data_IF_816130345945
#
_entry.id   IF_816130345945
#
_cell.length_a   1.000
_cell.length_b   1.000
_cell.length_c   1.000
_cell.angle_alpha   90.00
_cell.angle_beta   90.00
_cell.angle_gamma   90.00
#
_symmetry.space_group_name_H-M   'P 1'
#
loop_
_entity.id
_entity.type
_entity.pdbx_description
1 polymer ?
#
# COMPACT_ATOMS: atom_id res chain seq x y z
N UNK A 1 -9.56 32.86 37.47
CA UNK A 1 -10.40 31.96 37.02
C UNK A 1 -10.00 31.32 35.66
N UNK A 2 -9.19 30.56 35.63
CA UNK A 2 -8.70 29.30 34.95
C UNK A 2 -9.79 28.71 33.79
N UNK A 3 -10.46 29.20 32.98
CA UNK A 3 -11.19 27.95 31.73
C UNK A 3 -9.88 27.37 30.92
N UNK A 4 -10.23 25.63 31.48
CA UNK A 4 -9.35 24.58 30.66
C UNK A 4 -10.33 24.53 29.47
N UNK A 5 -9.42 24.67 28.17
CA UNK A 5 -10.11 24.53 27.03
C UNK A 5 -9.75 23.53 27.06
N UNK A 6 -11.15 22.10 27.30
CA UNK A 6 -11.18 21.29 27.09
C UNK A 6 -10.45 20.78 25.45
N UNK A 7 -9.56 19.87 25.71
CA UNK A 7 -8.48 19.12 24.82
C UNK A 7 -9.73 18.75 23.21
N UNK A 8 -9.33 18.97 22.29
CA UNK A 8 -9.52 18.47 21.50
C UNK A 8 -9.75 16.60 21.38
N UNK A 9 -10.38 15.96 21.94
CA UNK A 9 -10.65 14.60 21.82
C UNK A 9 -9.93 14.25 20.18
N UNK A 10 -9.23 13.46 20.00
CA UNK A 10 -8.56 13.38 18.99
C UNK A 10 -9.79 12.56 17.67
N UNK A 11 -10.22 13.27 16.73
CA UNK A 11 -10.95 13.00 15.78
C UNK A 11 -11.05 11.19 15.45
N UNK A 12 -11.80 10.50 16.11
CA UNK A 12 -11.57 9.06 16.14
C UNK A 12 -12.60 8.65 14.98
N UNK A 13 -12.16 9.12 14.02
CA UNK A 13 -13.07 8.68 12.74
C UNK A 13 -11.75 8.02 12.03
N UNK A 14 -12.35 7.21 11.24
CA UNK A 14 -11.37 6.03 10.28
C UNK A 14 -10.87 7.42 9.12
N UNK A 15 -9.45 7.59 8.71
CA UNK A 15 -9.30 7.95 7.63
C UNK A 15 -8.47 7.05 6.51
N UNK A 16 -8.76 8.30 5.07
CA UNK A 16 -8.02 6.90 4.22
C UNK A 16 -6.68 7.52 4.28
N UNK A 17 -5.76 6.44 4.07
CA UNK A 17 -4.26 6.22 3.67
C UNK A 17 -4.23 5.56 2.39
N UNK A 18 -2.54 6.16 2.24
CA UNK A 18 -2.27 5.85 0.69
C UNK A 18 -1.20 4.56 1.03
N UNK A 19 -1.18 3.21 1.17
CA UNK A 19 0.01 2.51 1.48
C UNK A 19 0.85 1.53 0.49
N UNK A 20 1.91 1.96 0.44
CA UNK A 20 2.82 1.37 -0.62
C UNK A 20 3.48 0.06 0.60
N UNK A 21 3.39 -1.05 -0.08
CA UNK A 21 3.69 -2.36 0.58
C UNK A 21 4.89 -2.86 -0.52
N UNK A 22 6.41 -3.19 0.04
CA UNK A 22 7.43 -3.18 -0.48
C UNK A 22 7.89 -4.87 0.01
N UNK A 23 7.94 -6.13 -1.01
CA UNK A 23 8.13 -7.29 -0.83
C UNK A 23 9.55 -7.90 -1.37
N UNK A 24 10.25 -8.49 -0.55
CA UNK A 24 11.36 -8.92 -1.51
C UNK A 24 11.87 -10.14 -0.94
N UNK A 25 12.59 -11.26 -2.01
CA UNK A 25 12.89 -12.64 -1.58
C UNK A 25 13.49 -13.53 -2.93
N UNK A 26 13.39 -14.48 -2.65
CA UNK A 26 14.21 -15.42 -3.66
C UNK A 26 13.41 -15.12 -5.04
N UNK A 27 14.67 -15.16 -6.46
CA UNK A 27 14.37 -14.51 -7.58
C UNK A 27 13.04 -15.80 -8.10
N UNK A 28 11.75 -15.01 -8.95
CA UNK A 28 10.70 -15.58 -9.19
C UNK A 28 10.70 -15.37 -10.88
N UNK A 29 9.81 -15.96 -11.88
CA UNK A 29 9.82 -15.34 -12.99
C UNK A 29 8.83 -14.46 -13.09
N UNK A 30 9.11 -13.43 -13.75
CA UNK A 30 8.34 -12.13 -14.04
C UNK A 30 6.58 -12.56 -14.33
N UNK A 31 6.97 -13.83 -15.59
CA UNK A 31 5.03 -13.93 -15.55
C UNK A 31 4.45 -14.30 -14.19
N UNK A 32 5.33 -14.93 -13.70
CA UNK A 32 4.42 -15.73 -12.16
C UNK A 32 3.95 -14.81 -11.27
N UNK A 33 4.84 -13.72 -10.91
CA UNK A 33 4.68 -12.64 -10.70
C UNK A 33 3.70 -11.81 -11.14
N UNK A 34 3.80 -11.74 -12.08
CA UNK A 34 2.60 -10.48 -12.62
C UNK A 34 1.02 -11.51 -12.77
N UNK A 35 1.04 -12.95 -12.46
CA UNK A 35 -0.41 -13.68 -12.58
C UNK A 35 -0.64 -13.50 -11.26
N UNK A 36 0.60 -13.65 -10.11
CA UNK A 36 -0.15 -13.54 -8.64
C UNK A 36 -0.44 -12.40 -8.33
N UNK A 37 0.36 -11.27 -8.63
CA UNK A 37 -0.43 -9.81 -8.12
C UNK A 37 -1.76 -9.17 -9.13
N UNK A 38 -1.68 -10.12 -10.77
CA UNK A 38 -3.59 -9.85 -11.22
C UNK A 38 -4.27 -10.55 -10.20
N UNK A 39 -3.96 -11.27 -9.54
CA UNK A 39 -4.88 -12.35 -8.54
C UNK A 39 -5.17 -11.67 -7.49
N UNK A 40 -4.21 -10.96 -6.78
CA UNK A 40 -4.50 -10.21 -5.57
C UNK A 40 -4.87 -9.01 -5.65
N UNK A 41 -4.96 -8.50 -6.73
CA UNK A 41 -5.87 -7.51 -7.41
C UNK A 41 -7.54 -7.69 -7.42
N UNK A 42 -7.36 -9.24 -8.34
CA UNK A 42 -9.00 -9.30 -8.10
C UNK A 42 -9.70 -9.77 -7.16
N UNK A 43 -8.93 -10.19 -6.02
CA UNK A 43 -9.28 -10.57 -4.70
C UNK A 43 -9.54 -9.24 -3.77
N UNK A 44 -8.76 -8.42 -4.36
CA UNK A 44 -8.42 -6.99 -3.66
C UNK A 44 -9.15 -5.90 -4.62
N UNK A 45 -10.33 -5.64 -4.41
CA UNK A 45 -10.83 -4.59 -5.50
C UNK A 45 -10.30 -3.22 -4.99
N UNK A 46 -9.60 -3.18 -4.21
CA UNK A 46 -8.90 -1.49 -3.62
C UNK A 46 -7.39 -1.37 -4.37
N UNK A 47 -6.58 -2.49 -4.47
CA UNK A 47 -5.57 -2.95 -5.10
C UNK A 47 -5.74 -1.56 -6.43
N UNK A 48 -4.70 -0.59 -6.35
CA UNK A 48 -4.49 0.59 -6.91
C UNK A 48 -3.65 0.54 -8.14
N UNK A 49 -2.34 -0.55 -8.01
CA UNK A 49 -1.23 -0.69 -8.55
C UNK A 49 -0.43 -1.49 -8.06
N UNK A 50 0.45 -2.07 -8.96
CA UNK A 50 1.58 -2.94 -8.31
C UNK A 50 2.95 -2.82 -9.60
N UNK A 51 4.15 -2.79 -8.69
CA UNK A 51 5.41 -2.91 -9.45
C UNK A 51 6.24 -4.13 -9.15
N UNK A 52 6.88 -4.34 -9.97
CA UNK A 52 7.49 -5.80 -10.00
C UNK A 52 8.83 -6.05 -10.50
N UNK A 53 9.93 -6.88 -9.92
CA UNK A 53 10.58 -7.27 -10.87
C UNK A 53 11.58 -9.12 -10.03
N UNK A 54 12.17 -9.64 -10.72
CA UNK A 54 12.58 -10.84 -10.11
C UNK A 54 12.40 -11.24 -8.87
N UNK A 55 13.04 -10.16 -7.79
CA UNK A 55 13.35 -10.56 -6.36
C UNK A 55 12.50 -9.17 -5.38
N UNK A 56 11.72 -8.47 -6.18
CA UNK A 56 11.11 -7.96 -5.18
C UNK A 56 9.61 -7.05 -5.75
N UNK A 57 8.10 -6.89 -5.28
CA UNK A 57 7.19 -5.94 -5.57
C UNK A 57 6.81 -4.73 -4.92
N UNK A 58 6.26 -4.03 -5.06
CA UNK A 58 5.68 -3.05 -4.52
C UNK A 58 4.24 -3.27 -4.97
N UNK A 59 3.59 -2.93 -3.99
CA UNK A 59 2.23 -2.82 -4.28
C UNK A 59 1.71 -1.74 -3.53
N UNK A 60 0.63 -0.94 -4.16
CA UNK A 60 -0.02 0.23 -3.59
C UNK A 60 -1.53 0.58 -3.65
N UNK A 61 -2.03 0.93 -3.05
CA UNK A 61 -3.55 1.00 -2.66
C UNK A 61 -3.79 2.08 -1.24
N UNK A 62 -5.31 2.58 -1.39
CA UNK A 62 -6.09 2.99 -0.43
C UNK A 62 -6.67 2.57 0.31
N UNK A 63 -6.66 2.56 2.36
CA UNK A 63 -7.26 1.98 3.26
C UNK A 63 -7.43 2.77 4.09
N UNK A 64 -8.74 2.51 4.80
CA UNK A 64 -9.19 3.09 5.91
C UNK A 64 -8.74 2.39 7.54
N UNK A 65 -7.80 3.57 7.77
CA UNK A 65 -7.49 3.54 9.56
C UNK A 65 -7.60 4.52 10.09
N UNK A 66 -7.59 4.29 11.37
CA UNK A 66 -8.01 5.05 12.87
C UNK A 66 -6.89 5.70 12.62
N UNK A 67 -5.43 5.23 12.23
CA UNK A 67 -3.61 6.28 12.38
C UNK A 67 -3.00 5.32 11.34
N UNK A 68 -2.08 5.95 11.04
CA UNK A 68 -1.10 5.55 10.48
C UNK A 68 -0.46 4.26 10.93
N UNK A 69 -0.30 3.65 12.10
CA UNK A 69 0.23 2.39 12.43
C UNK A 69 -0.50 1.36 12.70
N UNK A 70 -1.86 1.67 12.80
CA UNK A 70 -2.97 0.98 12.57
C UNK A 70 -2.87 0.12 10.93
N UNK A 71 -2.78 1.17 10.03
CA UNK A 71 -2.59 1.18 8.43
C UNK A 71 -1.56 0.52 7.80
N UNK A 72 -0.64 0.43 8.77
CA UNK A 72 0.83 -0.31 8.51
C UNK A 72 0.95 -1.88 8.73
N UNK A 73 0.07 -1.49 9.78
CA UNK A 73 -0.18 -3.23 10.78
C UNK A 73 -1.57 -4.15 9.91
N UNK A 74 -2.40 -3.25 9.19
CA UNK A 74 -3.39 -4.09 8.47
C UNK A 74 -2.80 -4.40 6.87
N UNK A 75 -1.48 -3.60 6.34
CA UNK A 75 -0.74 -3.97 5.59
C UNK A 75 0.15 -5.35 5.37
N UNK A 76 0.59 -5.19 6.79
CA UNK A 76 1.41 -6.22 6.80
C UNK A 76 0.47 -7.28 7.16
N UNK A 77 -0.80 -7.62 7.22
CA UNK A 77 -1.37 -8.76 7.62
C UNK A 77 -2.07 -9.25 6.59
N UNK A 78 -2.64 -8.12 5.91
CA UNK A 78 -3.29 -8.34 4.29
C UNK A 78 -2.15 -9.21 3.60
N UNK A 79 -0.92 -8.77 3.86
CA UNK A 79 0.44 -9.58 2.63
C UNK A 79 -0.32 -11.49 3.13
N UNK A 80 0.26 -11.30 4.22
CA UNK A 80 0.61 -12.60 4.80
C UNK A 80 -0.81 -13.73 5.03
N UNK A 81 -1.95 -12.73 5.08
CA UNK A 81 -3.36 -13.60 4.51
C UNK A 81 -3.33 -13.92 2.97
N UNK A 82 -3.16 -12.85 1.91
CA UNK A 82 -3.12 -12.95 0.81
C UNK A 82 -2.19 -13.78 0.12
N UNK A 83 -0.79 -14.03 0.26
CA UNK A 83 -0.02 -14.30 -0.14
C UNK A 83 0.00 -16.02 -0.53
N UNK A 84 -0.59 -16.91 -0.17
CA UNK A 84 -0.83 -18.11 -0.48
C UNK A 84 -1.82 -17.86 -1.10
N UNK A 85 -3.64 -17.55 -1.25
CA UNK A 85 -4.57 -17.74 -2.10
C UNK A 85 -4.29 -16.52 -3.51
N UNK A 86 -3.70 -15.74 -3.46
CA UNK A 86 -2.90 -15.11 -4.60
C UNK A 86 -1.67 -16.02 -5.20
N UNK A 87 -1.05 -16.79 -4.76
CA UNK A 87 0.24 -17.71 -5.36
C UNK A 87 1.39 -16.85 -5.40
N UNK A 88 1.10 -16.08 -4.42
CA UNK A 88 2.38 -14.93 -4.40
C UNK A 88 3.48 -15.78 -3.77
N UNK A 89 4.76 -15.40 -4.27
CA UNK A 89 6.37 -16.34 -3.80
C UNK A 89 6.55 -15.87 -2.26
N UNK A 90 7.22 -16.75 -1.47
CA UNK A 90 7.70 -16.89 -0.07
C UNK A 90 7.78 -15.67 0.49
N UNK A 91 7.97 -14.59 -0.13
CA UNK A 91 8.22 -13.18 0.11
C UNK A 91 8.11 -12.55 1.41
N UNK A 92 9.27 -11.69 2.20
CA UNK A 92 8.94 -10.75 3.18
C UNK A 92 8.46 -9.60 2.97
N UNK A 93 7.64 -8.90 3.69
CA UNK A 93 7.82 -7.43 4.19
C UNK A 93 9.10 -6.81 4.27
N UNK A 94 9.35 -5.91 3.36
CA UNK A 94 10.54 -5.45 3.56
C UNK A 94 10.49 -3.77 4.08
N UNK A 95 9.07 -3.75 3.83
CA UNK A 95 9.10 -2.03 4.01
C UNK A 95 7.37 -1.66 3.26
N UNK A 96 7.13 -0.63 4.43
CA UNK A 96 5.70 0.10 4.22
C UNK A 96 5.80 1.50 4.25
N UNK A 97 4.67 1.96 3.70
CA UNK A 97 5.14 3.50 3.73
C UNK A 97 3.57 3.91 3.65
N UNK A 98 2.96 4.97 4.59
CA UNK A 98 1.90 5.06 4.50
C UNK A 98 1.43 6.74 4.94
N UNK A 99 0.80 7.25 4.27
CA UNK A 99 0.57 8.88 3.81
C UNK A 99 -0.72 8.84 3.89
N UNK A 100 -1.18 9.65 4.12
CA UNK A 100 -2.73 10.36 4.47
C UNK A 100 -2.96 11.15 3.59
N UNK A 101 -4.78 11.11 2.96
CA UNK A 101 -5.09 11.52 1.75
C UNK A 101 -4.13 13.17 1.26
N UNK A 102 -4.17 14.12 1.90
CA UNK A 102 -3.81 15.69 2.21
C UNK A 102 -2.23 15.68 1.90
N UNK A 103 -1.39 14.65 2.39
CA UNK A 103 0.00 14.43 2.06
C UNK A 103 0.39 14.17 0.84
N UNK A 104 -0.54 13.18 0.37
CA UNK A 104 -0.44 12.04 -1.05
C UNK A 104 -0.74 13.00 -2.28
N UNK A 105 -1.53 13.59 -2.33
CA UNK A 105 -2.49 14.70 -3.05
C UNK A 105 -1.12 15.62 -3.32
N UNK A 106 -0.84 16.21 -1.90
CA UNK A 106 0.42 17.75 -1.97
C UNK A 106 1.95 17.06 -2.44
N UNK A 107 2.39 15.48 -2.41
CA UNK A 107 3.05 14.59 -3.10
C UNK A 107 3.19 14.84 -4.45
N UNK A 108 1.90 14.26 -5.14
CA UNK A 108 1.76 14.25 -6.63
C UNK A 108 1.25 15.77 -6.97
N UNK A 109 0.83 16.86 -6.83
CA UNK A 109 1.16 18.00 -7.45
C UNK A 109 2.42 18.24 -7.88
N UNK A 110 3.38 18.22 -6.55
CA UNK A 110 5.06 18.75 -6.78
C UNK A 110 5.66 17.69 -7.79
N UNK A 111 4.99 16.24 -7.77
CA UNK A 111 5.90 15.14 -8.66
C UNK A 111 5.54 15.40 -10.05
N UNK A 112 5.14 16.55 -10.48
CA UNK A 112 4.60 16.78 -12.37
C UNK A 112 6.14 16.69 -13.20
N UNK A 113 6.94 15.55 -12.98
CA UNK A 113 8.04 15.48 -13.47
C UNK A 113 8.37 14.07 -13.56
N UNK A 114 8.36 13.29 -12.36
CA UNK A 114 8.64 11.89 -12.09
C UNK A 114 7.72 10.94 -12.39
N UNK A 115 7.54 9.96 -12.82
CA UNK A 115 6.30 8.83 -13.33
C UNK A 115 6.50 8.38 -12.05
N UNK A 116 5.17 8.57 -10.99
CA UNK A 116 5.12 8.05 -9.73
C UNK A 116 3.77 7.74 -9.53
N UNK A 117 2.82 8.42 -10.99
CA UNK A 117 1.74 7.69 -11.14
C UNK A 117 1.34 6.59 -11.72
N UNK A 118 1.51 5.64 -10.98
CA UNK A 118 1.10 4.55 -11.82
C UNK A 118 -0.59 4.53 -11.90
N UNK A 119 -0.75 4.04 -13.63
CA UNK A 119 -2.03 4.42 -13.50
C UNK A 119 -3.36 3.53 -12.99
N UNK A 120 -3.76 4.19 -11.96
CA UNK A 120 -5.03 3.05 -10.85
C UNK A 120 -5.34 1.70 -11.96
N UNK A 121 -5.32 0.20 -11.41
CA UNK A 121 -5.64 -0.62 -12.12
C UNK A 121 -4.31 -1.46 -13.04
N UNK A 122 -3.14 -0.63 -12.78
CA UNK A 122 -1.71 -1.46 -13.51
C UNK A 122 -0.72 -2.01 -12.96
N UNK A 123 -0.43 -3.93 -13.23
CA UNK A 123 0.42 -3.99 -12.92
C UNK A 123 1.97 -4.11 -13.68
N UNK A 124 2.55 -3.21 -12.88
CA UNK A 124 4.01 -2.79 -14.35
C UNK A 124 5.21 -3.22 -13.79
N UNK A 125 6.33 -4.11 -14.96
CA UNK A 125 7.44 -4.03 -14.16
C UNK A 125 8.33 -2.86 -13.24
N UNK A 126 8.94 -3.10 -12.82
CA UNK A 126 10.01 -1.69 -12.24
C UNK A 126 10.74 -1.40 -13.49
#
# INVERSE_FOLDING_TARGET
>A
MLSAVPDSEPDSAARMWHVTLTVEGAPVSASAIREALERLSDEHPFLLAGRYAPTRAEVRYWDEALDASTAMSLAARLWDEHRVSAGLPDWQVVGVEVIDQGNFHRRGRTAHGQLGLVAAGRILPF
#
